data_IF_799247540524
#
_entry.id   IF_799247540524
#
_cell.length_a   1.000
_cell.length_b   1.000
_cell.length_c   1.000
_cell.angle_alpha   90.00
_cell.angle_beta   90.00
_cell.angle_gamma   90.00
#
_symmetry.space_group_name_H-M   'P 1'
#
loop_
_entity.id
_entity.type
_entity.pdbx_description
1 polymer ?
#
# COMPACT_ATOMS: atom_id res chain seq x y z
N UNK A 1 -4.22 19.89 21.79
CA UNK A 1 -3.04 19.35 20.54
C UNK A 1 -3.10 20.40 19.14
N UNK A 2 -2.32 21.09 19.48
CA UNK A 2 -1.93 21.86 17.76
C UNK A 2 -1.17 20.71 16.83
N UNK A 3 -1.56 19.88 16.33
CA UNK A 3 -1.28 19.13 15.19
C UNK A 3 -1.20 20.64 14.00
N UNK A 4 -0.20 20.07 13.03
CA UNK A 4 0.22 20.97 11.90
C UNK A 4 -1.09 21.03 11.19
N UNK A 5 -1.40 21.66 10.42
CA UNK A 5 -2.24 21.88 9.01
C UNK A 5 -1.31 21.93 8.03
N UNK A 6 -1.75 20.90 7.10
CA UNK A 6 -1.07 20.49 5.98
C UNK A 6 -1.71 21.47 4.83
N UNK A 7 -1.36 22.46 4.53
CA UNK A 7 -1.93 23.66 3.34
C UNK A 7 -1.74 23.12 1.90
N UNK A 8 -2.47 22.37 1.43
CA UNK A 8 -1.54 21.86 -0.16
C UNK A 8 -2.83 22.44 -1.33
N UNK A 9 -2.23 23.71 -2.44
CA UNK A 9 -2.85 24.50 -3.26
C UNK A 9 -3.51 23.52 -4.20
N UNK A 10 -2.65 22.77 -4.99
CA UNK A 10 -3.13 21.58 -5.82
C UNK A 10 -2.62 20.25 -5.55
N UNK A 11 -3.75 19.25 -5.94
CA UNK A 11 -3.23 17.86 -5.53
C UNK A 11 -3.41 16.97 -6.43
N UNK A 12 -3.07 16.25 -7.49
CA UNK A 12 -3.13 15.74 -8.63
C UNK A 12 -2.68 13.83 -8.59
N UNK A 13 -3.32 13.25 -8.74
CA UNK A 13 -3.48 12.29 -8.77
C UNK A 13 -3.74 11.31 -10.14
N UNK A 14 -2.59 11.20 -10.85
CA UNK A 14 -2.88 10.72 -12.31
C UNK A 14 -3.74 9.20 -12.66
N UNK A 15 -3.31 8.29 -11.42
CA UNK A 15 -3.76 6.96 -11.59
C UNK A 15 -3.85 6.44 -9.91
N UNK A 16 -4.69 5.60 -10.11
CA UNK A 16 -4.94 4.94 -8.52
C UNK A 16 -5.26 2.92 -9.21
N UNK A 17 -4.63 2.76 -7.99
CA UNK A 17 -4.31 1.02 -7.57
C UNK A 17 -4.77 0.25 -6.84
N UNK A 18 -5.06 -0.72 -6.92
CA UNK A 18 -6.00 -1.58 -6.06
C UNK A 18 -5.11 -1.15 -4.82
N UNK A 19 -6.67 -0.93 -4.11
CA UNK A 19 -6.74 -0.85 -2.59
C UNK A 19 -5.96 0.53 -2.37
N UNK A 20 -5.59 1.39 -3.20
CA UNK A 20 -4.82 2.82 -3.25
C UNK A 20 -5.87 3.44 -2.78
N UNK A 21 -5.07 4.71 -1.70
CA UNK A 21 -6.49 5.71 -0.76
C UNK A 21 -5.69 7.17 -1.29
N UNK A 22 -6.30 7.67 -1.65
CA UNK A 22 -6.09 9.70 -1.31
C UNK A 22 -6.69 10.23 -0.32
N UNK A 23 -6.05 10.34 0.72
CA UNK A 23 -6.95 11.11 2.36
C UNK A 23 -6.69 12.59 2.35
N UNK A 24 -7.13 13.57 2.61
CA UNK A 24 -7.15 14.83 2.77
C UNK A 24 -8.13 14.91 4.27
N UNK A 25 -7.41 15.53 4.78
CA UNK A 25 -7.75 15.75 6.44
C UNK A 25 -7.50 14.30 7.48
N UNK A 26 -7.59 14.70 8.89
CA UNK A 26 -6.87 13.86 9.48
C UNK A 26 -7.43 12.52 9.78
N UNK A 27 -6.57 11.57 9.72
CA UNK A 27 -7.00 9.67 10.50
C UNK A 27 -6.19 9.76 11.41
N UNK A 28 -7.17 8.46 12.33
CA UNK A 28 -6.27 7.59 13.21
C UNK A 28 -5.53 6.38 12.69
N UNK A 29 -6.32 5.80 12.01
CA UNK A 29 -5.98 4.54 11.62
C UNK A 29 -6.33 4.18 9.54
N UNK A 30 -5.41 3.98 9.01
CA UNK A 30 -5.53 3.21 8.09
C UNK A 30 -5.30 2.17 8.07
N UNK A 31 -5.70 1.09 7.25
CA UNK A 31 -5.10 -0.22 6.76
C UNK A 31 -5.99 -0.91 5.33
N UNK A 32 -4.58 -0.62 4.79
CA UNK A 32 -4.51 -0.93 3.29
C UNK A 32 -3.99 -2.53 2.79
N UNK A 33 -4.61 -3.62 2.13
CA UNK A 33 -3.95 -4.69 1.73
C UNK A 33 -4.50 -5.06 0.34
N UNK A 34 -3.42 -5.52 -0.03
CA UNK A 34 -3.64 -5.94 -1.84
C UNK A 34 -3.07 -7.39 -2.23
N UNK A 35 -3.50 -8.87 -1.88
CA UNK A 35 -2.90 -9.55 -2.25
C UNK A 35 -3.27 -10.27 -3.78
N UNK A 36 -2.68 -11.03 -4.64
CA UNK A 36 -3.13 -11.29 -5.71
C UNK A 36 -1.96 -12.37 -6.01
N UNK A 37 -2.72 -13.43 -6.92
CA UNK A 37 -2.30 -14.48 -7.39
C UNK A 37 -2.60 -14.79 -8.77
N UNK A 38 -1.32 -14.69 -9.54
CA UNK A 38 -1.84 -14.34 -11.55
C UNK A 38 -1.02 -15.68 -11.81
N UNK A 39 -1.42 -16.20 -12.23
CA UNK A 39 -1.15 -17.85 -13.61
C UNK A 39 -1.41 -17.44 -14.96
N UNK A 40 -0.80 -17.32 -15.39
CA UNK A 40 -0.77 -17.05 -17.06
C UNK A 40 -0.14 -18.34 -17.77
N UNK A 41 -1.30 -18.35 -18.61
CA UNK A 41 -1.03 -20.47 -19.17
C UNK A 41 -0.98 -19.51 -20.52
N UNK A 42 -0.29 -20.72 -21.03
CA UNK A 42 -0.26 -20.57 -23.10
C UNK A 42 -1.68 -20.73 -23.39
N UNK A 43 -1.51 -22.27 -22.72
CA UNK A 43 -3.27 -22.49 -23.34
C UNK A 43 -4.50 -21.86 -21.99
N UNK A 44 -5.13 -21.06 -22.76
CA UNK A 44 -6.37 -20.55 -21.03
C UNK A 44 -6.89 -21.80 -20.89
N UNK A 45 -6.87 -22.04 -19.43
CA UNK A 45 -7.93 -23.18 -18.71
C UNK A 45 -8.04 -22.63 -17.03
N UNK A 46 -9.15 -23.49 -16.67
CA UNK A 46 -8.85 -22.74 -15.23
C UNK A 46 -9.44 -24.32 -14.38
N UNK A 47 -8.76 -24.29 -13.50
CA UNK A 47 -8.49 -25.32 -12.20
C UNK A 47 -9.82 -24.82 -11.46
N UNK A 48 -11.08 -26.34 -10.85
CA UNK A 48 -11.67 -25.46 -9.93
C UNK A 48 -10.98 -24.66 -8.60
N UNK A 49 -9.81 -25.20 -8.11
CA UNK A 49 -8.89 -25.80 -7.22
C UNK A 49 -7.73 -24.47 -7.11
N UNK A 50 -7.89 -23.72 -8.04
CA UNK A 50 -6.34 -22.92 -8.18
C UNK A 50 -6.71 -21.55 -7.27
N UNK A 51 -5.49 -21.17 -7.18
CA UNK A 51 -5.90 -19.53 -6.44
C UNK A 51 -5.48 -19.56 -5.20
N UNK A 52 -5.12 -20.67 -4.18
CA UNK A 52 -4.87 -21.26 -2.88
C UNK A 52 -4.08 -20.27 -2.39
N UNK A 53 -4.03 -18.78 -1.60
CA UNK A 53 -2.96 -18.12 -1.19
C UNK A 53 -2.16 -19.05 -0.12
N UNK A 54 -2.43 -20.12 1.25
CA UNK A 54 -1.73 -20.57 1.90
C UNK A 54 -0.92 -21.13 1.32
N UNK A 55 -0.95 -21.76 -0.18
CA UNK A 55 0.34 -22.85 -0.80
C UNK A 55 0.99 -21.70 -1.07
N UNK A 56 1.40 -20.41 -0.77
CA UNK A 56 2.60 -19.89 -1.09
C UNK A 56 2.78 -18.55 -0.13
N UNK A 57 4.21 -19.12 0.21
CA UNK A 57 4.47 -18.15 1.71
C UNK A 57 4.63 -16.87 1.57
N UNK A 58 4.61 -16.54 0.24
CA UNK A 58 4.62 -14.82 0.42
C UNK A 58 3.18 -14.44 0.43
N UNK A 59 2.21 -15.52 1.05
CA UNK A 59 0.67 -14.97 1.22
C UNK A 59 0.42 -15.02 2.55
N UNK A 60 1.67 -16.09 3.52
CA UNK A 60 1.81 -16.11 4.67
C UNK A 60 2.37 -15.09 5.00
N UNK A 61 1.92 -14.80 7.14
CA UNK A 61 2.06 -13.48 7.56
C UNK A 61 2.43 -14.15 9.42
N UNK A 62 3.85 -14.96 8.72
CA UNK A 62 4.48 -15.64 10.01
C UNK A 62 5.01 -14.44 11.25
N UNK A 63 5.14 -13.09 11.07
CA UNK A 63 5.60 -12.72 12.10
C UNK A 63 4.31 -11.17 11.78
N UNK A 64 3.77 -10.61 13.06
CA UNK A 64 3.02 -9.07 13.39
C UNK A 64 4.21 -8.09 12.73
N UNK A 65 3.46 -7.50 11.44
CA UNK A 65 4.06 -6.59 11.19
C UNK A 65 3.85 -4.93 11.82
N UNK A 66 2.55 -5.37 13.10
CA UNK A 66 2.03 -4.20 13.85
C UNK A 66 3.22 -3.57 14.89
N UNK A 67 3.71 -2.60 15.05
CA UNK A 67 4.48 -2.48 15.67
C UNK A 67 3.80 -1.65 17.07
N UNK A 68 4.18 -2.61 17.88
CA UNK A 68 3.53 -2.62 19.55
C UNK A 68 4.17 -1.34 19.66
N UNK A 69 3.31 -0.17 20.39
CA UNK A 69 3.95 0.87 21.25
C UNK A 69 4.26 0.31 22.53
N UNK A 70 5.88 0.54 22.77
CA UNK A 70 6.51 -0.28 23.93
C UNK A 70 7.13 0.84 25.06
N UNK A 71 6.73 2.32 24.49
CA UNK A 71 6.61 3.28 25.50
C UNK A 71 5.97 4.19 25.49
N UNK A 72 5.25 4.68 26.56
CA UNK A 72 4.75 6.26 26.57
C UNK A 72 5.37 7.31 26.52
N UNK A 73 6.06 8.10 26.18
CA UNK A 73 6.99 8.90 26.13
C UNK A 73 6.33 9.96 26.18
N UNK A 74 6.19 10.62 27.28
CA UNK A 74 5.49 12.08 27.39
C UNK A 74 6.43 13.07 26.62
N UNK A 75 5.93 13.46 25.27
CA UNK A 75 6.69 14.58 24.64
C UNK A 75 5.75 15.92 24.62
N UNK A 76 6.36 17.44 24.53
CA UNK A 76 5.61 18.18 24.11
C UNK A 76 6.08 19.09 23.02
N UNK A 77 5.60 19.11 22.04
CA UNK A 77 5.67 19.56 20.86
C UNK A 77 5.78 20.95 20.24
N UNK A 78 6.06 22.10 20.07
CA UNK A 78 5.77 23.88 19.73
C UNK A 78 6.02 23.75 18.43
N UNK A 79 5.20 23.92 17.84
CA UNK A 79 5.02 24.23 16.34
C UNK A 79 4.91 26.06 15.89
N UNK A 80 6.11 26.37 15.93
CA UNK A 80 6.34 27.99 16.03
C UNK A 80 5.74 28.36 14.67
N UNK A 81 5.82 27.55 13.53
CA UNK A 81 4.94 27.81 12.34
C UNK A 81 4.24 26.16 11.90
N UNK A 82 2.96 26.25 12.90
CA UNK A 82 1.73 25.22 12.39
C UNK A 82 1.76 24.45 10.73
N UNK A 83 2.31 25.74 9.65
CA UNK A 83 1.79 25.59 8.64
C UNK A 83 2.61 24.84 7.76
N UNK A 84 2.16 23.85 7.13
CA UNK A 84 3.00 22.96 6.22
C UNK A 84 2.74 22.94 4.57
N UNK A 85 3.07 24.43 4.31
CA UNK A 85 2.29 24.64 2.98
C UNK A 85 2.97 23.92 1.78
N UNK A 86 2.39 23.88 1.04
CA UNK A 86 2.79 23.50 -0.42
C UNK A 86 1.98 23.68 -1.73
N UNK A 87 2.39 24.39 -2.23
CA UNK A 87 1.76 24.56 -3.77
C UNK A 87 1.45 23.27 -4.73
N UNK A 88 1.84 22.51 -5.37
CA UNK A 88 1.29 21.47 -6.05
C UNK A 88 2.33 20.14 -5.66
N UNK A 89 1.23 19.52 -5.12
CA UNK A 89 2.10 17.84 -5.21
C UNK A 89 1.11 17.02 -5.98
N UNK A 90 1.88 16.66 -7.60
CA UNK A 90 1.63 15.63 -8.66
C UNK A 90 2.22 14.10 -7.86
N UNK A 91 1.16 13.35 -7.77
CA UNK A 91 1.38 11.51 -8.07
C UNK A 91 1.23 11.07 -9.50
N UNK A 92 1.96 10.22 -10.08
CA UNK A 92 1.72 9.75 -11.33
C UNK A 92 1.15 8.57 -11.21
N UNK A 93 1.06 7.70 -10.34
CA UNK A 93 0.19 6.47 -10.01
C UNK A 93 0.81 6.24 -8.45
N UNK A 94 -0.59 6.28 -7.64
CA UNK A 94 -0.71 5.25 -6.45
C UNK A 94 -0.94 3.73 -6.84
N UNK A 95 -0.28 3.04 -6.45
CA UNK A 95 -0.24 1.21 -6.46
C UNK A 95 -0.80 1.15 -5.89
N UNK A 96 -0.52 -0.34 -5.72
CA UNK A 96 -1.43 -1.49 -4.89
C UNK A 96 -1.08 -1.48 -3.59
N UNK A 97 -2.40 -0.63 -2.67
CA UNK A 97 -2.24 -0.39 -1.48
C UNK A 97 -1.25 1.05 -1.03
N UNK A 98 -1.26 1.73 -2.09
CA UNK A 98 -0.71 2.70 -1.92
C UNK A 98 -1.32 3.95 -1.05
N UNK A 99 -0.86 4.80 0.04
CA UNK A 99 -1.75 5.71 0.61
C UNK A 99 -0.48 7.18 0.27
N UNK A 100 -1.54 7.99 -0.25
CA UNK A 100 -1.73 9.66 0.13
C UNK A 100 -1.89 10.31 0.77
N UNK A 101 -1.62 10.82 1.94
CA UNK A 101 -2.46 11.24 3.10
C UNK A 101 -1.94 12.86 3.08
N UNK A 102 -2.83 13.96 3.02
CA UNK A 102 -2.76 15.41 3.48
C UNK A 102 -3.33 15.87 4.71
N UNK A 103 -2.75 15.93 5.93
CA UNK A 103 -2.90 15.90 7.41
C UNK A 103 -2.24 14.96 7.98
N UNK A 104 -2.86 14.71 9.24
CA UNK A 104 -2.62 13.85 9.89
C UNK A 104 -2.71 12.67 10.15
N UNK A 105 -1.64 11.46 10.14
CA UNK A 105 -2.57 10.25 10.49
C UNK A 105 -1.19 9.50 12.10
N UNK A 106 -2.33 8.37 12.20
CA UNK A 106 -1.48 7.82 13.93
C UNK A 106 -0.80 7.10 12.75
N UNK A 107 -1.39 5.85 12.52
CA UNK A 107 -1.14 4.88 12.07
C UNK A 107 -1.54 4.30 10.39
N UNK A 108 -0.97 4.09 10.18
CA UNK A 108 -1.03 3.29 8.62
C UNK A 108 -0.40 1.73 8.16
N UNK A 109 -1.36 0.70 8.26
CA UNK A 109 -1.02 -0.57 8.03
C UNK A 109 -1.47 -0.70 6.37
N UNK A 110 -0.25 -1.45 5.28
CA UNK A 110 -0.31 -1.33 3.80
C UNK A 110 0.63 -3.07 3.69
N UNK A 111 -0.74 -3.53 2.90
CA UNK A 111 -0.15 -4.99 2.55
C UNK A 111 -0.29 -5.31 1.40
N UNK A 112 0.00 -4.90 0.11
CA UNK A 112 0.15 -5.70 -1.19
C UNK A 112 0.70 -6.79 -1.37
N UNK A 113 0.52 -8.02 -1.99
CA UNK A 113 1.35 -9.24 -2.30
C UNK A 113 0.95 -9.61 -3.20
N UNK A 114 2.03 -9.95 -4.32
CA UNK A 114 1.73 -10.19 -6.05
C UNK A 114 2.92 -11.20 -6.15
N UNK A 115 1.66 -12.53 -6.78
CA UNK A 115 2.81 -13.40 -7.22
C UNK A 115 2.48 -14.02 -8.79
N UNK A 116 2.98 -13.41 -9.41
CA UNK A 116 2.86 -13.99 -10.96
C UNK A 116 3.51 -15.29 -11.45
N UNK A 117 2.59 -16.35 -11.97
CA UNK A 117 3.14 -17.60 -12.65
C UNK A 117 2.93 -17.55 -14.12
N UNK A 118 3.69 -18.49 -14.55
CA UNK A 118 3.48 -18.20 -16.04
C UNK A 118 4.13 -19.87 -16.30
N UNK A 119 3.13 -20.16 -16.77
CA UNK A 119 3.05 -21.82 -17.30
C UNK A 119 3.16 -22.31 -18.68
N UNK A 120 4.43 -23.02 -19.05
CA UNK A 120 4.84 -22.85 -20.72
C UNK A 120 4.16 -24.34 -20.90
N UNK A 121 4.29 -24.73 -22.01
CA UNK A 121 3.75 -26.12 -22.26
C UNK A 121 5.45 -26.61 -23.09
N UNK A 122 5.70 -25.91 -23.23
CA UNK A 122 7.35 -25.91 -24.20
C UNK A 122 8.34 -25.68 -22.30
N UNK A 123 9.44 -26.37 -22.70
CA UNK A 123 10.82 -26.13 -22.13
C UNK A 123 11.20 -24.90 -22.68
N UNK A 124 11.06 -24.02 -23.59
CA UNK A 124 11.63 -22.87 -23.50
C UNK A 124 10.55 -21.66 -23.15
N UNK A 125 11.37 -20.90 -22.07
CA UNK A 125 12.42 -19.93 -23.03
C UNK A 125 14.20 -19.85 -22.44
N UNK A 126 13.92 -21.25 -21.83
CA UNK A 126 15.73 -20.90 -21.46
C UNK A 126 16.76 -21.86 -21.77
N UNK A 127 16.45 -22.37 -23.30
CA UNK A 127 17.28 -22.71 -23.98
C UNK A 127 17.61 -22.07 -24.81
N UNK A 128 19.04 -21.54 -24.34
CA UNK A 128 19.96 -20.59 -25.37
C UNK A 128 20.89 -21.64 -26.45
#
# INVERSE_FOLDING_TARGET
MLRHISVVHQSNVISMGVSGVFQIGDANQMELKSRALVVHREIPYYFKNEGSFDAYEIFTDDEITIPTRSTDVKMNIINECPFLEVDDVTIRTLLNSACFQIGSVDYVFSNSRILQIRQYITDEPFKK
#
